data_IF_764834707999
#
_entry.id   IF_764834707999
#
_cell.length_a   1.000
_cell.length_b   1.000
_cell.length_c   1.000
_cell.angle_alpha   90.00
_cell.angle_beta   90.00
_cell.angle_gamma   90.00
#
_symmetry.space_group_name_H-M   'P 1'
#
loop_
_entity.id
_entity.type
_entity.pdbx_description
1 polymer ?
#
# COMPACT_ATOMS: atom_id res chain seq x y z
N UNK A 1 1.21 8.28 -4.84
CA UNK A 1 -0.23 8.01 -5.35
C UNK A 1 -0.80 9.86 -4.23
N UNK A 2 -1.57 9.82 -5.43
CA UNK A 2 -2.70 11.44 -5.11
C UNK A 2 -3.54 10.90 -4.26
N UNK A 3 -4.63 11.51 -3.31
CA UNK A 3 -5.57 11.55 -2.82
C UNK A 3 -5.91 13.02 -2.28
N UNK A 4 -7.75 13.30 -2.41
CA UNK A 4 -8.46 14.28 -2.77
C UNK A 4 -9.15 14.91 -1.23
N UNK A 5 -9.45 15.46 -0.74
CA UNK A 5 -9.71 15.44 0.50
C UNK A 5 -11.07 16.59 0.26
N UNK A 6 -11.84 16.64 0.99
CA UNK A 6 -13.18 17.33 1.08
C UNK A 6 -13.21 18.00 2.56
N UNK A 7 -13.09 19.58 2.99
CA UNK A 7 -13.31 20.10 3.92
C UNK A 7 -15.04 20.22 4.23
N UNK A 8 -15.63 19.23 5.46
CA UNK A 8 -16.74 19.46 5.37
C UNK A 8 -17.24 20.43 6.45
N UNK A 9 -16.25 20.89 6.89
CA UNK A 9 -16.84 22.11 8.18
C UNK A 9 -17.39 23.58 7.27
N UNK A 10 -18.10 24.62 8.21
CA UNK A 10 -18.51 25.76 7.55
C UNK A 10 -16.90 26.30 7.22
N UNK A 11 -16.67 26.41 5.93
CA UNK A 11 -15.77 27.26 5.09
C UNK A 11 -15.74 28.69 5.67
N UNK A 12 -15.03 29.32 5.59
CA UNK A 12 -14.41 30.76 5.13
C UNK A 12 -15.60 31.02 3.71
N UNK A 13 -15.93 32.11 3.54
CA UNK A 13 -16.56 32.78 2.18
C UNK A 13 -15.46 32.47 1.07
N UNK A 14 -14.36 32.62 1.43
CA UNK A 14 -13.42 32.24 0.31
C UNK A 14 -11.69 31.53 0.62
N UNK A 15 -11.45 30.43 0.75
CA UNK A 15 -10.39 29.94 0.82
C UNK A 15 -9.25 30.61 -0.11
N UNK A 16 -7.90 30.64 -0.02
CA UNK A 16 -7.22 31.02 -1.08
C UNK A 16 -7.09 29.55 -2.05
N UNK A 17 -6.76 29.55 -2.83
CA UNK A 17 -6.63 28.58 -4.04
C UNK A 17 -5.46 28.93 -5.11
N UNK A 18 -5.44 27.58 -5.50
CA UNK A 18 -3.67 27.81 -6.75
C UNK A 18 -4.19 27.39 -7.87
N UNK A 19 -4.03 27.60 -9.12
CA UNK A 19 -3.89 26.93 -10.47
C UNK A 19 -2.80 26.57 -11.06
N UNK A 20 -2.51 25.18 -11.21
CA UNK A 20 -1.76 24.17 -11.53
C UNK A 20 -1.76 24.12 -12.99
N UNK A 21 -0.71 24.53 -13.62
CA UNK A 21 -0.25 25.25 -14.89
C UNK A 21 0.77 23.26 -16.00
N UNK A 22 0.67 23.99 -16.86
CA UNK A 22 1.16 23.12 -17.60
C UNK A 22 2.80 22.77 -17.61
N UNK A 23 3.21 21.83 -17.56
CA UNK A 23 5.16 21.61 -17.50
C UNK A 23 5.91 21.10 -18.54
N UNK A 24 5.25 21.07 -19.72
CA UNK A 24 5.63 20.84 -20.66
C UNK A 24 7.03 21.24 -21.18
N UNK A 25 7.43 22.53 -20.45
CA UNK A 25 8.05 23.56 -20.90
C UNK A 25 9.66 23.27 -20.00
N UNK A 26 9.32 22.38 -18.86
CA UNK A 26 10.18 22.48 -17.46
C UNK A 26 11.30 21.18 -17.81
N UNK A 27 12.92 21.78 -17.71
CA UNK A 27 13.97 21.50 -17.74
C UNK A 27 14.94 21.47 -16.51
N UNK A 28 15.76 20.47 -16.86
CA UNK A 28 16.44 19.87 -15.78
C UNK A 28 17.26 21.63 -15.19
N UNK A 29 17.86 21.86 -14.63
CA UNK A 29 18.43 22.79 -13.92
C UNK A 29 17.20 24.09 -13.66
N UNK A 30 16.31 23.85 -13.92
CA UNK A 30 15.46 25.01 -13.47
C UNK A 30 15.44 25.43 -11.61
N UNK A 31 14.71 26.56 -11.26
CA UNK A 31 14.62 26.78 -9.72
C UNK A 31 13.32 26.41 -9.68
N UNK A 32 13.05 25.45 -8.68
CA UNK A 32 11.54 25.07 -8.30
C UNK A 32 11.72 25.79 -6.82
N UNK A 33 10.51 25.63 -6.20
CA UNK A 33 10.44 26.20 -4.87
C UNK A 33 9.17 24.76 -4.73
N UNK A 34 9.31 24.48 -2.95
CA UNK A 34 8.02 23.61 -2.58
C UNK A 34 8.11 24.26 -1.05
N UNK A 35 6.59 24.39 -0.96
CA UNK A 35 5.81 24.89 0.32
C UNK A 35 5.56 23.58 0.85
N UNK A 36 5.51 23.44 2.04
CA UNK A 36 5.28 22.07 2.79
C UNK A 36 4.68 22.37 4.34
N UNK A 37 4.42 21.37 4.98
CA UNK A 37 3.85 21.55 6.44
C UNK A 37 4.82 20.39 7.22
N UNK A 38 5.34 21.30 8.16
CA UNK A 38 5.97 20.29 9.01
C UNK A 38 5.36 19.13 9.77
N UNK A 39 5.58 17.79 10.09
CA UNK A 39 4.70 16.79 10.66
C UNK A 39 4.57 17.44 12.31
N UNK A 40 3.28 16.90 13.13
CA UNK A 40 2.67 17.33 14.08
C UNK A 40 3.60 17.39 14.72
N UNK A 41 4.66 16.97 15.30
CA UNK A 41 5.40 17.31 16.55
C UNK A 41 6.25 18.65 16.18
N UNK A 42 6.06 19.30 15.21
CA UNK A 42 6.50 20.64 14.99
C UNK A 42 6.15 21.44 14.56
N UNK A 43 4.42 21.56 15.04
CA UNK A 43 3.07 22.03 15.44
C UNK A 43 2.58 22.28 14.01
N UNK A 44 2.85 21.15 13.14
CA UNK A 44 2.36 22.08 11.27
C UNK A 44 3.23 22.73 10.99
N UNK A 45 3.98 23.41 11.26
CA UNK A 45 4.63 24.90 11.00
C UNK A 45 4.96 24.66 9.36
N UNK A 46 4.74 25.72 8.72
CA UNK A 46 5.08 26.05 6.98
C UNK A 46 6.67 25.76 7.38
N UNK A 47 7.02 24.98 5.99
CA UNK A 47 8.80 24.58 5.39
C UNK A 47 8.14 25.38 4.13
N UNK A 48 9.21 26.17 3.72
CA UNK A 48 9.48 27.02 2.00
C UNK A 48 10.93 26.45 2.13
N UNK A 49 11.21 26.03 0.92
CA UNK A 49 12.50 25.43 0.51
C UNK A 49 12.83 25.60 -1.03
N UNK A 50 13.66 26.32 -0.89
CA UNK A 50 14.42 26.49 -2.82
C UNK A 50 14.78 25.36 -3.16
N UNK A 51 14.66 24.47 -4.55
CA UNK A 51 15.87 23.60 -4.96
C UNK A 51 15.70 23.64 -6.27
N UNK A 52 16.79 23.13 -7.00
CA UNK A 52 17.39 22.94 -8.56
C UNK A 52 16.25 21.72 -8.83
N UNK A 53 15.63 21.64 -10.20
CA UNK A 53 15.14 20.28 -10.57
C UNK A 53 16.64 19.50 -11.47
N UNK A 54 16.83 18.62 -10.81
CA UNK A 54 17.91 18.15 -11.06
C UNK A 54 17.58 17.03 -12.06
N UNK A 55 16.66 16.46 -12.58
CA UNK A 55 15.98 15.43 -13.90
C UNK A 55 14.53 15.94 -13.94
N UNK A 56 14.62 15.50 -15.08
CA UNK A 56 13.23 15.39 -15.68
C UNK A 56 13.01 13.57 -15.96
N UNK A 57 12.47 13.09 -15.90
CA UNK A 57 12.23 11.25 -16.05
C UNK A 57 11.24 11.50 -17.02
N UNK A 58 11.07 10.66 -17.60
CA UNK A 58 9.80 10.36 -18.89
C UNK A 58 9.26 9.11 -18.71
N UNK A 59 9.92 8.58 -18.71
CA UNK A 59 9.15 7.14 -18.18
C UNK A 59 9.79 6.04 -16.72
N UNK A 60 8.90 5.17 -16.38
CA UNK A 60 7.53 4.58 -16.94
C UNK A 60 6.76 5.90 -16.95
N UNK A 61 7.16 6.99 -15.98
CA UNK A 61 5.73 8.20 -15.81
C UNK A 61 6.81 9.29 -15.77
N UNK A 62 6.23 10.19 -16.35
CA UNK A 62 6.39 11.93 -15.84
C UNK A 62 7.19 12.23 -14.85
N UNK A 63 7.81 12.78 -14.44
CA UNK A 63 8.49 13.06 -12.96
C UNK A 63 9.63 13.83 -13.53
N UNK A 64 9.67 15.01 -11.94
CA UNK A 64 10.62 15.86 -11.95
C UNK A 64 11.35 15.05 -10.43
N UNK A 65 12.46 15.19 -10.73
CA UNK A 65 13.87 14.83 -9.28
C UNK A 65 13.93 16.07 -8.64
N UNK A 66 13.95 16.33 -7.35
CA UNK A 66 14.70 17.09 -6.47
C UNK A 66 15.53 16.18 -5.49
N UNK A 67 16.51 17.49 -4.94
CA UNK A 67 17.33 16.59 -3.78
C UNK A 67 16.70 17.05 -2.97
N UNK A 68 16.43 15.48 -2.44
CA UNK A 68 15.91 15.36 -1.06
C UNK A 68 16.94 16.04 0.52
N UNK A 69 17.11 17.65 0.53
CA UNK A 69 17.75 17.94 1.38
C UNK A 69 17.10 18.33 2.85
N UNK A 70 15.56 18.48 2.42
CA UNK A 70 14.73 17.91 4.28
C UNK A 70 14.31 16.65 4.09
N UNK A 71 14.66 15.68 4.58
CA UNK A 71 13.29 14.46 4.95
C UNK A 71 12.09 14.94 6.00
N UNK A 72 12.06 16.04 5.15
CA UNK A 72 10.57 16.55 6.09
C UNK A 72 9.54 15.21 5.48
N UNK A 73 8.93 14.49 6.64
CA UNK A 73 7.65 13.80 6.16
C UNK A 73 6.36 13.86 5.87
N UNK A 74 6.45 15.09 4.94
CA UNK A 74 5.32 15.33 4.22
C UNK A 74 5.61 14.82 2.58
N UNK A 75 4.47 14.10 2.03
CA UNK A 75 3.60 14.26 0.97
C UNK A 75 2.97 15.13 0.81
N UNK A 76 2.68 15.41 -0.38
CA UNK A 76 1.44 16.39 -0.86
C UNK A 76 2.33 17.83 -1.10
N UNK A 77 3.46 17.98 -0.59
CA UNK A 77 4.31 19.87 -1.03
C UNK A 77 3.62 20.29 -2.23
N UNK A 78 3.51 21.20 -1.95
CA UNK A 78 3.30 22.18 -3.74
C UNK A 78 4.27 22.64 -4.06
N UNK A 79 4.80 22.22 -5.24
CA UNK A 79 5.92 22.85 -5.78
C UNK A 79 5.46 23.83 -6.86
N UNK A 80 6.19 24.35 -6.83
CA UNK A 80 6.16 26.24 -7.83
C UNK A 80 7.31 26.45 -8.81
N UNK A 81 7.15 26.51 -9.59
CA UNK A 81 8.36 27.42 -10.68
C UNK A 81 8.73 28.65 -9.58
N UNK A 82 9.84 29.41 -10.67
CA UNK A 82 10.37 30.40 -10.09
C UNK A 82 9.28 31.83 -10.32
N UNK A 83 8.44 31.35 -11.39
CA UNK A 83 7.31 32.25 -11.97
C UNK A 83 6.30 32.49 -10.59
N UNK A 84 6.04 31.79 -9.75
CA UNK A 84 4.81 31.27 -9.00
C UNK A 84 3.75 30.99 -9.48
N UNK A 85 4.42 29.84 -10.30
CA UNK A 85 3.11 29.22 -10.74
C UNK A 85 2.95 27.50 -10.25
N UNK A 86 2.08 26.77 -9.77
CA UNK A 86 1.95 25.79 -9.38
C UNK A 86 2.35 24.75 -10.68
N UNK A 87 3.39 24.00 -10.21
CA UNK A 87 3.94 22.65 -11.35
C UNK A 87 3.55 21.13 -10.99
N UNK A 88 3.25 20.98 -9.66
CA UNK A 88 2.90 19.65 -9.14
C UNK A 88 2.80 19.29 -7.32
N UNK A 89 3.54 18.30 -6.89
CA UNK A 89 3.19 18.30 -6.00
C UNK A 89 4.22 17.05 -4.99
N UNK A 90 4.82 16.76 -4.43
CA UNK A 90 5.95 15.99 -4.02
C UNK A 90 5.15 14.94 -3.58
N UNK A 91 5.86 13.86 -3.86
CA UNK A 91 5.27 12.73 -3.37
C UNK A 91 6.23 11.91 -2.22
N UNK A 92 5.83 11.43 -1.27
CA UNK A 92 6.66 10.47 -0.50
C UNK A 92 7.09 9.65 -1.06
N UNK A 93 8.21 8.94 -1.27
CA UNK A 93 9.30 8.23 -1.54
C UNK A 93 8.53 6.91 -0.88
N UNK A 94 8.05 6.06 -1.30
CA UNK A 94 7.64 5.00 -0.16
C UNK A 94 9.22 4.38 0.12
N UNK A 95 9.55 4.29 1.07
CA UNK A 95 10.61 3.27 1.60
C UNK A 95 10.26 1.49 1.99
N UNK A 96 10.15 1.05 0.96
CA UNK A 96 10.21 -0.63 0.56
C UNK A 96 10.89 -0.51 1.69
N UNK A 97 10.27 -1.12 3.01
CA UNK A 97 10.94 -2.29 4.13
C UNK A 97 11.20 -3.22 3.46
N UNK A 98 10.55 -3.61 2.83
CA UNK A 98 11.01 -5.03 2.21
C UNK A 98 11.83 -4.98 1.17
N UNK A 99 13.46 -5.84 1.83
CA UNK A 99 14.34 -5.75 1.41
C UNK A 99 14.46 -6.63 -0.06
N UNK A 100 13.11 -6.28 -0.60
CA UNK A 100 13.48 -6.60 -2.11
C UNK A 100 14.85 -6.14 -3.30
N UNK A 101 16.07 -7.15 -3.07
CA UNK A 101 17.03 -6.78 -4.17
C UNK A 101 17.15 -5.50 -5.06
N UNK A 102 17.76 -4.43 -4.44
CA UNK A 102 17.58 -3.29 -4.86
C UNK A 102 17.80 -2.84 -6.43
N UNK A 103 16.96 -3.13 -7.26
CA UNK A 103 17.33 -2.39 -8.34
C UNK A 103 18.22 -1.35 -8.44
N UNK A 104 19.16 -0.92 -9.55
CA UNK A 104 19.50 0.32 -9.61
C UNK A 104 18.93 1.47 -9.03
N UNK A 105 18.05 1.81 -9.53
CA UNK A 105 16.57 2.53 -9.01
C UNK A 105 16.59 3.03 -7.35
N UNK A 106 16.68 1.90 -6.95
CA UNK A 106 16.89 2.14 -5.34
C UNK A 106 17.36 2.79 -4.67
N UNK A 107 18.26 2.86 -5.03
CA UNK A 107 20.15 3.91 -4.41
C UNK A 107 19.48 5.13 -4.85
N UNK A 108 19.53 5.39 -5.79
CA UNK A 108 18.89 6.66 -6.04
C UNK A 108 17.55 7.48 -5.35
N UNK A 109 16.28 6.76 -4.71
CA UNK A 109 15.62 6.98 -4.09
C UNK A 109 15.87 7.63 -2.41
N UNK A 110 17.06 7.39 -2.32
CA UNK A 110 17.44 8.16 -0.78
C UNK A 110 17.44 9.44 -1.04
N UNK A 111 18.28 9.66 -2.02
CA UNK A 111 19.05 11.52 -2.14
C UNK A 111 18.28 12.25 -3.12
N UNK A 112 16.46 11.92 -3.36
CA UNK A 112 16.28 12.50 -4.80
C UNK A 112 14.38 12.31 -4.50
N UNK A 113 14.15 13.57 -3.97
CA UNK A 113 12.39 13.44 -3.69
C UNK A 113 11.62 13.86 -5.37
N UNK A 114 10.60 13.13 -5.53
CA UNK A 114 9.48 13.26 -6.27
C UNK A 114 8.87 14.24 -6.46
N UNK A 115 8.47 15.43 -8.01
CA UNK A 115 7.10 16.05 -8.02
C UNK A 115 6.45 15.23 -9.03
N UNK A 116 5.16 15.39 -8.70
CA UNK A 116 4.13 14.86 -9.64
C UNK A 116 4.05 15.74 -10.27
N UNK A 117 4.17 15.96 -11.93
CA UNK A 117 3.54 16.78 -12.42
C UNK A 117 2.21 17.03 -12.90
N UNK A 118 1.77 18.43 -12.58
CA UNK A 118 0.49 18.75 -12.49
C UNK A 118 -0.58 17.63 -13.79
N UNK A 119 -0.32 17.89 -14.53
CA UNK A 119 -0.90 16.94 -15.89
C UNK A 119 -1.32 15.30 -15.19
N UNK A 120 -0.41 14.99 -14.45
CA UNK A 120 -0.91 13.55 -14.09
C UNK A 120 -1.52 13.44 -12.88
N UNK A 121 -2.39 14.68 -12.48
CA UNK A 121 -3.37 14.70 -11.46
C UNK A 121 -4.60 15.65 -11.46
N UNK A 122 -4.35 16.45 -12.51
CA UNK A 122 -5.23 18.11 -12.71
C UNK A 122 -6.33 17.18 -12.97
N UNK A 123 -6.54 16.58 -14.24
CA UNK A 123 -7.78 15.72 -14.58
C UNK A 123 -8.60 14.94 -13.36
N UNK A 124 -8.25 14.80 -12.75
CA UNK A 124 -8.92 14.54 -11.01
C UNK A 124 -9.47 15.15 -10.14
N UNK A 125 -8.69 16.40 -10.26
CA UNK A 125 -9.20 17.80 -9.58
C UNK A 125 -11.02 17.99 -9.97
N UNK A 126 -11.00 18.22 -11.43
CA UNK A 126 -12.61 18.12 -11.55
C UNK A 126 -13.34 16.76 -11.57
N UNK A 127 -13.06 15.81 -11.51
CA UNK A 127 -13.81 14.68 -11.08
C UNK A 127 -12.82 13.95 -9.73
N UNK A 128 -13.24 14.35 -8.73
CA UNK A 128 -11.97 13.39 -8.00
C UNK A 128 -12.33 12.40 -7.57
N UNK A 129 -11.25 10.54 -7.33
CA UNK A 129 -12.15 9.73 -7.19
C UNK A 129 -12.85 10.15 -6.26
N UNK A 130 -13.84 9.52 -5.86
CA UNK A 130 -15.18 9.07 -4.25
C UNK A 130 -14.26 8.15 -3.87
N UNK A 131 -13.79 7.74 -2.93
CA UNK A 131 -13.05 6.89 -1.97
C UNK A 131 -14.58 6.03 -1.17
N UNK A 132 -15.37 5.10 -1.98
CA UNK A 132 -16.05 4.46 -1.34
C UNK A 132 -15.86 3.51 -0.80
N UNK A 133 -16.04 3.56 0.58
CA UNK A 133 -14.96 2.39 1.06
C UNK A 133 -16.08 0.75 0.39
N UNK A 134 -17.24 1.15 0.42
CA UNK A 134 -17.90 0.09 -0.51
C UNK A 134 -16.97 -0.81 -1.84
N UNK A 135 -16.62 0.64 -2.59
CA UNK A 135 -15.89 -0.06 -3.77
C UNK A 135 -14.62 -0.57 -3.71
N UNK A 136 -13.70 -1.24 -2.77
CA UNK A 136 -12.92 -1.63 -2.38
C UNK A 136 -13.56 -3.25 -1.43
N UNK A 137 -14.69 -3.45 -1.09
CA UNK A 137 -15.62 -4.44 -0.55
C UNK A 137 -15.93 -5.29 -1.67
N UNK A 138 -15.83 -6.44 -2.02
CA UNK A 138 -16.63 -7.24 -3.32
C UNK A 138 -15.64 -7.53 -4.51
N UNK A 139 -14.26 -6.65 -4.33
CA UNK A 139 -14.04 -6.88 -6.15
C UNK A 139 -13.49 -7.89 -5.84
N UNK A 140 -13.05 -9.12 -7.34
CA UNK A 140 -12.79 -10.18 -7.47
C UNK A 140 -11.30 -10.04 -7.13
N UNK A 141 -11.30 -11.40 -6.33
CA UNK A 141 -10.00 -11.80 -5.96
C UNK A 141 -9.83 -13.15 -6.61
N UNK A 142 -8.09 -13.08 -7.19
CA UNK A 142 -7.88 -14.35 -7.55
C UNK A 142 -6.95 -15.01 -6.62
N UNK A 143 -6.20 -14.49 -5.89
CA UNK A 143 -5.02 -15.23 -4.69
C UNK A 143 -4.19 -15.81 -5.42
N UNK A 144 -3.07 -15.21 -6.40
CA UNK A 144 -2.09 -15.05 -7.09
C UNK A 144 -1.02 -14.27 -6.56
N UNK A 145 0.60 -14.52 -6.72
CA UNK A 145 1.88 -13.63 -7.30
C UNK A 145 1.72 -13.96 -9.04
N UNK A 146 2.20 -12.90 -9.37
CA UNK A 146 1.79 -13.18 -10.24
C UNK A 146 3.67 -12.27 -11.19
N UNK A 147 4.14 -12.44 -12.22
CA UNK A 147 5.11 -12.39 -12.94
C UNK A 147 4.95 -12.25 -14.64
N UNK A 148 5.05 -11.16 -15.34
CA UNK A 148 4.56 -11.50 -16.81
C UNK A 148 5.58 -12.49 -17.32
N UNK A 149 5.04 -12.99 -18.64
CA UNK A 149 5.79 -14.15 -19.27
C UNK A 149 6.76 -13.32 -20.64
N UNK A 150 8.00 -13.24 -19.62
CA UNK A 150 8.93 -12.26 -20.51
C UNK A 150 8.84 -13.71 -21.87
N UNK A 151 9.93 -13.20 -22.73
CA UNK A 151 10.44 -13.68 -24.00
C UNK A 151 11.48 -14.74 -23.88
N UNK A 152 12.00 -14.27 -22.84
CA UNK A 152 13.58 -15.42 -22.12
C UNK A 152 12.51 -16.68 -21.51
N UNK A 153 11.42 -16.26 -20.33
CA UNK A 153 11.00 -17.80 -19.58
C UNK A 153 10.20 -18.25 -20.74
N UNK A 154 9.39 -17.93 -21.89
CA UNK A 154 8.80 -18.25 -22.78
C UNK A 154 9.12 -19.23 -23.92
N UNK A 155 10.71 -18.90 -23.98
CA UNK A 155 11.40 -19.48 -25.24
C UNK A 155 11.94 -20.78 -24.10
N UNK A 156 12.61 -19.83 -22.80
CA UNK A 156 12.69 -21.55 -21.98
C UNK A 156 12.01 -22.59 -21.67
N UNK A 157 10.66 -22.39 -21.60
CA UNK A 157 9.51 -23.05 -20.99
C UNK A 157 9.02 -23.67 -22.13
N UNK A 158 9.17 -22.84 -23.25
CA UNK A 158 8.60 -23.67 -24.64
C UNK A 158 6.72 -22.94 -25.16
N UNK A 159 7.09 -22.22 -24.35
CA UNK A 159 5.30 -21.62 -23.75
C UNK A 159 4.55 -21.06 -25.15
N UNK A 160 3.42 -21.77 -25.82
CA UNK A 160 3.22 -20.87 -27.26
C UNK A 160 2.41 -19.83 -26.69
N UNK A 161 2.36 -19.01 -28.11
CA UNK A 161 1.37 -17.96 -28.08
C UNK A 161 2.39 -16.79 -28.15
N UNK A 162 1.34 -15.44 -28.08
CA UNK A 162 2.88 -14.00 -27.69
C UNK A 162 2.40 -13.86 -26.16
N UNK A 163 2.69 -14.33 -25.33
CA UNK A 163 2.49 -13.75 -23.82
C UNK A 163 1.81 -14.38 -22.77
N UNK A 164 1.50 -13.89 -21.50
CA UNK A 164 1.08 -14.96 -20.65
C UNK A 164 1.62 -14.12 -19.21
N UNK A 165 0.41 -14.77 -18.19
CA UNK A 165 0.62 -14.51 -16.76
C UNK A 165 1.53 -15.63 -15.96
N UNK A 166 2.51 -15.46 -15.73
CA UNK A 166 3.25 -16.67 -15.07
C UNK A 166 2.92 -16.09 -13.53
N UNK A 167 2.79 -17.58 -12.86
CA UNK A 167 2.26 -17.72 -11.31
C UNK A 167 3.60 -17.90 -10.53
N UNK A 168 3.64 -16.91 -9.47
CA UNK A 168 4.93 -17.04 -9.16
C UNK A 168 4.67 -17.50 -7.51
N UNK A 169 3.47 -17.38 -7.40
CA UNK A 169 2.69 -17.67 -5.95
C UNK A 169 1.42 -17.85 -5.81
N UNK A 170 1.01 -19.35 -5.32
CA UNK A 170 -0.58 -19.07 -4.96
C UNK A 170 -0.86 -19.03 -3.41
N UNK A 171 -1.91 -18.09 -3.10
CA UNK A 171 -2.27 -17.66 -1.99
C UNK A 171 -2.80 -19.19 -1.29
N UNK A 172 -3.07 -19.56 -0.09
CA UNK A 172 -3.26 -20.51 0.82
C UNK A 172 -5.22 -19.94 0.90
N UNK A 173 -5.93 -21.28 0.19
CA UNK A 173 -6.69 -20.79 0.81
C UNK A 173 -7.83 -19.92 -0.04
N UNK A 174 -6.66 -19.26 -1.18
CA UNK A 174 -7.37 -18.62 -2.17
C UNK A 174 -8.26 -19.25 -3.25
N UNK A 175 -8.73 -18.50 -4.38
CA UNK A 175 -9.54 -18.87 -5.55
C UNK A 175 -9.11 -19.98 -6.35
N UNK A 176 -7.85 -19.31 -6.63
CA UNK A 176 -6.30 -20.01 -6.85
C UNK A 176 -5.85 -21.42 -7.01
N UNK A 177 -5.82 -21.33 -5.56
CA UNK A 177 -5.90 -22.87 -4.53
C UNK A 177 -6.58 -23.54 -4.50
N UNK A 178 -8.06 -23.34 -5.01
CA UNK A 178 -9.18 -23.80 -4.94
C UNK A 178 -9.46 -24.54 -5.86
N UNK A 179 -9.03 -23.57 -7.05
CA UNK A 179 -9.32 -23.78 -8.60
C UNK A 179 -7.71 -24.92 -9.02
N UNK A 180 -7.10 -25.41 -8.25
CA UNK A 180 -5.66 -26.28 -8.07
C UNK A 180 -4.79 -25.43 -8.96
N UNK A 181 -4.87 -24.19 -9.13
CA UNK A 181 -3.70 -23.40 -9.32
C UNK A 181 -2.16 -24.09 -8.89
N UNK A 182 -1.18 -23.46 -9.86
CA UNK A 182 0.09 -23.86 -8.86
C UNK A 182 1.46 -22.88 -9.57
N UNK A 183 2.74 -22.89 -8.63
CA UNK A 183 3.27 -21.95 -9.01
C UNK A 183 4.02 -23.05 -10.76
N UNK A 184 4.89 -21.89 -11.35
CA UNK A 184 4.91 -22.31 -12.88
C UNK A 184 3.63 -22.19 -13.69
N UNK A 185 3.00 -22.57 -13.09
CA UNK A 185 1.94 -22.23 -14.74
C UNK A 185 1.43 -20.75 -15.10
N UNK A 186 1.57 -21.11 -16.16
CA UNK A 186 1.10 -20.18 -17.22
C UNK A 186 -0.05 -19.39 -17.80
N UNK A 187 -0.99 -18.43 -17.33
CA UNK A 187 -1.92 -18.15 -17.43
C UNK A 187 -1.78 -17.84 -19.18
N UNK A 188 -2.50 -17.90 -20.36
CA UNK A 188 -2.58 -17.91 -21.49
C UNK A 188 -4.04 -17.32 -21.77
N UNK A 189 -4.89 -17.30 -21.48
CA UNK A 189 -6.30 -16.56 -21.48
C UNK A 189 -7.25 -16.68 -20.70
N UNK A 190 -7.27 -15.66 -20.32
CA UNK A 190 -8.45 -15.44 -19.14
C UNK A 190 -10.41 -15.26 -19.69
N UNK A 191 -11.56 -15.87 -19.66
CA UNK A 191 -12.57 -15.44 -19.65
C UNK A 191 -12.59 -15.40 -21.21
N UNK A 192 -12.15 -15.83 -22.21
CA UNK A 192 -11.84 -16.15 -23.45
C UNK A 192 -10.57 -15.61 -24.36
N UNK A 193 -10.41 -14.39 -23.34
CA UNK A 193 -9.36 -13.40 -24.01
C UNK A 193 -7.82 -13.66 -24.02
N UNK A 194 -7.30 -13.75 -24.59
CA UNK A 194 -5.85 -14.05 -24.61
C UNK A 194 -5.27 -12.98 -24.11
N UNK A 195 -4.41 -13.48 -23.29
CA UNK A 195 -3.09 -12.34 -22.10
C UNK A 195 -2.09 -12.11 -23.16
N UNK A 196 -2.03 -10.94 -23.48
CA UNK A 196 -0.86 -10.81 -24.58
C UNK A 196 0.68 -9.77 -23.57
N UNK A 197 0.62 -10.72 -22.42
CA UNK A 197 1.56 -9.69 -21.33
C UNK A 197 2.90 -10.24 -21.26
N UNK A 198 4.07 -9.84 -21.69
CA UNK A 198 5.49 -9.43 -21.60
C UNK A 198 6.64 -9.30 -21.00
N UNK A 199 5.81 -8.00 -20.26
CA UNK A 199 6.71 -7.29 -18.85
C UNK A 199 5.91 -6.60 -17.90
N UNK A 200 6.51 -6.86 -17.12
CA UNK A 200 5.55 -6.72 -15.77
C UNK A 200 4.44 -5.82 -15.79
N UNK A 201 4.88 -4.31 -16.11
CA UNK A 201 4.11 -2.73 -16.58
C UNK A 201 3.06 -3.36 -16.99
N UNK A 202 2.87 -4.22 -17.44
CA UNK A 202 1.15 -4.53 -18.67
C UNK A 202 0.32 -5.65 -18.06
N UNK A 203 0.81 -6.10 -16.48
CA UNK A 203 0.44 -6.92 -15.50
C UNK A 203 -0.79 -6.52 -15.03
N UNK A 204 -0.83 -4.85 -14.76
CA UNK A 204 -1.83 -3.77 -14.76
C UNK A 204 -3.24 -4.01 -15.48
N UNK A 205 -3.57 -4.58 -16.81
CA UNK A 205 -4.15 -4.61 -17.80
C UNK A 205 -4.98 -6.31 -17.01
N UNK A 206 -4.23 -7.15 -16.59
CA UNK A 206 -4.69 -8.61 -15.96
C UNK A 206 -5.86 -8.31 -14.61
N UNK A 207 -4.45 -7.46 -13.99
CA UNK A 207 -5.35 -7.12 -12.24
C UNK A 207 -6.71 -6.12 -12.81
N UNK A 208 -6.88 -5.17 -13.60
CA UNK A 208 -8.04 -4.72 -13.96
C UNK A 208 -9.35 -5.50 -14.57
N UNK A 209 -8.64 -6.74 -15.36
CA UNK A 209 -9.86 -7.95 -15.70
C UNK A 209 -10.17 -8.62 -14.37
N UNK A 210 -9.79 -8.72 -13.53
CA UNK A 210 -9.65 -9.66 -12.43
C UNK A 210 -10.67 -8.55 -11.49
N UNK A 211 -10.44 -7.34 -11.30
CA UNK A 211 -11.25 -6.35 -10.45
C UNK A 211 -12.14 -6.05 -10.83
N UNK A 212 -12.50 -6.48 -12.11
CA UNK A 212 -13.82 -5.65 -13.09
C UNK A 212 -14.53 -7.02 -13.29
N UNK A 213 -14.49 -8.14 -13.03
CA UNK A 213 -14.99 -9.57 -12.84
C UNK A 213 -15.84 -9.86 -11.89
N UNK A 214 -17.14 -10.05 -12.06
CA UNK A 214 -17.97 -10.71 -10.98
C UNK A 214 -17.60 -11.47 -10.10
N UNK A 215 -17.30 -11.20 -9.23
CA UNK A 215 -16.83 -12.25 -7.78
C UNK A 215 -18.41 -13.07 -8.12
N UNK A 216 -18.07 -14.74 -7.85
CA UNK A 216 -18.66 -15.76 -7.75
C UNK A 216 -18.99 -16.35 -9.13
N UNK A 217 -18.76 -15.61 -10.14
CA UNK A 217 -18.65 -16.53 -11.21
C UNK A 217 -17.62 -17.32 -11.93
N UNK A 218 -18.07 -18.40 -12.14
CA UNK A 218 -17.03 -19.55 -12.96
C UNK A 218 -16.33 -18.78 -13.86
N UNK A 219 -15.09 -18.25 -14.19
CA UNK A 219 -14.38 -18.24 -15.32
C UNK A 219 -13.24 -18.93 -16.10
N UNK A 220 -13.50 -19.22 -17.55
CA UNK A 220 -12.49 -20.01 -18.09
C UNK A 220 -10.60 -19.56 -17.72
N UNK A 221 -10.29 -20.70 -17.90
CA UNK A 221 -8.50 -20.41 -17.98
C UNK A 221 -8.31 -21.20 -19.38
N UNK A 222 -7.20 -20.65 -19.80
CA UNK A 222 -6.31 -21.52 -20.19
C UNK A 222 -4.70 -21.38 -19.94
N UNK A 223 -4.21 -22.72 -19.33
CA UNK A 223 -2.63 -22.54 -19.11
C UNK A 223 -2.24 -22.95 -19.38
N UNK A 224 -0.94 -23.11 -19.42
CA UNK A 224 0.27 -23.69 -19.45
C UNK A 224 0.95 -24.26 -18.63
N UNK A 225 1.17 -26.16 -17.86
CA UNK A 225 1.58 -26.73 -17.15
C UNK A 225 1.97 -28.27 -17.63
N UNK A 226 3.49 -28.08 -17.76
CA UNK A 226 3.99 -29.01 -17.81
C UNK A 226 4.39 -29.82 -19.12
N UNK A 227 4.18 -28.56 -20.22
CA UNK A 227 4.69 -28.74 -21.54
C UNK A 227 3.23 -28.73 -22.49
N UNK A 228 1.92 -28.64 -21.39
CA UNK A 228 0.75 -28.63 -22.24
C UNK A 228 -0.44 -27.39 -21.81
N UNK A 229 -0.86 -27.61 -22.68
CA UNK A 229 -1.84 -26.30 -22.87
C UNK A 229 -3.41 -27.15 -22.14
N UNK A 230 -3.66 -26.49 -21.00
CA UNK A 230 -5.02 -27.43 -20.22
C UNK A 230 -6.29 -26.13 -20.23
N UNK A 231 -7.35 -26.21 -19.78
CA UNK A 231 -8.58 -25.78 -19.73
C UNK A 231 -8.85 -26.03 -18.43
N UNK A 232 -8.59 -24.58 -17.84
CA UNK A 232 -9.47 -24.78 -16.28
C UNK A 232 -9.92 -23.79 -15.84
N UNK A 233 -11.15 -24.15 -14.53
CA UNK A 233 -12.26 -23.06 -14.36
C UNK A 233 -11.62 -22.43 -12.78
N UNK A 234 -11.85 -20.97 -12.77
CA UNK A 234 -11.50 -20.39 -11.71
C UNK A 234 -13.00 -19.76 -10.91
N UNK A 235 -13.52 -19.80 -9.81
CA UNK A 235 -14.63 -18.96 -9.31
C UNK A 235 -13.74 -18.15 -8.37
N UNK A 236 -13.75 -16.97 -8.93
CA UNK A 236 -13.13 -15.85 -8.25
C UNK A 236 -14.43 -15.23 -6.70
N UNK A 237 -13.19 -14.79 -6.03
CA UNK A 237 -14.02 -14.33 -4.47
C UNK A 237 -14.22 -13.10 -4.13
N UNK A 238 -14.81 -12.28 -3.76
CA UNK A 238 -14.36 -11.05 -2.81
C UNK A 238 -12.90 -10.89 -2.09
N UNK A 239 -12.05 -10.41 -2.58
CA UNK A 239 -10.77 -9.77 -1.96
C UNK A 239 -11.23 -10.16 -0.33
N UNK A 240 -9.76 -10.81 0.48
CA UNK A 240 -9.91 -10.41 1.89
C UNK A 240 -10.45 -8.53 2.25
N UNK A 241 -11.07 -8.78 3.37
CA UNK A 241 -11.19 -7.53 3.65
C UNK A 241 -9.98 -6.82 4.12
N UNK A 242 -9.29 -5.14 3.30
CA UNK A 242 -8.44 -4.41 3.66
C UNK A 242 -8.36 -4.46 5.19
N UNK A 243 -7.11 -4.39 5.62
CA UNK A 243 -7.01 -3.71 6.83
C UNK A 243 -7.36 -2.67 7.65
N UNK A 244 -7.34 -1.64 6.34
CA UNK A 244 -7.86 -0.11 6.66
C UNK A 244 -9.18 -0.18 6.15
N UNK A 245 -10.29 -0.94 6.37
CA UNK A 245 -11.76 -1.17 6.35
C UNK A 245 -11.91 -2.09 8.16
N UNK A 246 -10.87 -2.47 8.06
CA UNK A 246 -10.98 -3.73 9.61
C UNK A 246 -11.49 -2.65 10.95
N UNK A 247 -12.60 -3.54 11.58
CA UNK A 247 -12.89 -3.14 12.70
C UNK A 247 -11.49 -2.43 13.80
N UNK A 248 -12.08 -1.40 14.53
CA UNK A 248 -10.78 -1.26 15.16
C UNK A 248 -10.46 -0.56 16.48
N UNK A 249 -9.76 -0.77 17.44
CA UNK A 249 -10.47 -0.21 18.98
C UNK A 249 -9.00 0.67 19.26
N UNK A 250 -9.00 1.82 19.85
CA UNK A 250 -8.55 3.36 20.11
C UNK A 250 -8.34 3.21 21.33
N UNK A 251 -7.05 2.68 21.89
CA UNK A 251 -6.33 3.07 22.95
C UNK A 251 -5.75 4.29 23.25
N UNK A 252 -6.35 5.21 23.45
CA UNK A 252 -5.91 6.87 23.51
C UNK A 252 -5.08 6.94 24.98
N UNK A 253 -5.58 6.56 25.89
CA UNK A 253 -4.22 6.23 27.04
C UNK A 253 -3.18 6.18 26.67
N UNK A 254 -2.60 4.82 26.02
CA UNK A 254 -1.81 4.30 25.58
C UNK A 254 -0.90 4.68 24.43
N UNK A 255 -1.83 5.81 23.37
CA UNK A 255 -1.62 6.26 22.02
C UNK A 255 -1.45 5.39 21.27
N UNK A 256 -2.24 4.29 21.18
CA UNK A 256 -2.13 2.93 20.29
C UNK A 256 -3.85 2.90 19.71
N UNK A 257 -3.64 2.52 18.05
CA UNK A 257 -4.81 2.16 17.34
C UNK A 257 -4.14 0.56 17.24
N UNK A 258 -5.15 -0.36 17.97
CA UNK A 258 -5.65 -2.13 16.91
C UNK A 258 -6.36 -2.23 15.93
N UNK A 259 -6.38 -3.19 15.02
CA UNK A 259 -7.36 -3.15 14.07
C UNK A 259 -7.62 -5.25 14.32
N UNK A 260 -8.76 -5.48 14.04
CA UNK A 260 -8.92 -6.66 13.42
C UNK A 260 -7.78 -7.39 12.42
N UNK A 261 -7.51 -8.77 12.64
CA UNK A 261 -6.38 -9.57 11.93
C UNK A 261 -6.95 -9.56 10.64
N UNK A 262 -6.67 -9.24 8.80
CA UNK A 262 -7.06 -9.32 7.84
C UNK A 262 -6.00 -10.23 7.21
N UNK A 263 -6.51 -10.74 6.38
CA UNK A 263 -6.02 -11.71 5.26
C UNK A 263 -4.90 -11.66 4.70
N UNK A 264 -5.30 -10.15 4.24
CA UNK A 264 -4.12 -9.92 3.43
C UNK A 264 -2.92 -9.45 4.16
N UNK A 265 -3.10 -9.14 5.25
CA UNK A 265 -1.85 -8.58 6.66
C UNK A 265 -1.38 -9.75 6.68
N UNK A 266 -1.72 -11.01 7.09
CA UNK A 266 -1.31 -12.57 6.90
C UNK A 266 -0.69 -12.77 5.49
N UNK A 267 -0.84 -12.36 4.45
CA UNK A 267 -0.01 -12.61 3.22
C UNK A 267 0.71 -11.73 3.06
N UNK A 268 0.30 -10.53 3.48
CA UNK A 268 1.83 -9.47 2.70
C UNK A 268 3.03 -9.85 3.74
N UNK A 269 2.40 -9.52 5.25
CA UNK A 269 3.75 -9.87 5.89
C UNK A 269 4.30 -11.62 6.81
N UNK A 270 3.25 -12.86 5.25
CA UNK A 270 3.87 -14.49 5.81
C UNK A 270 3.71 -14.19 7.01
N UNK A 271 2.89 -13.98 7.92
CA UNK A 271 2.51 -14.85 8.78
C UNK A 271 1.19 -15.73 8.31
N UNK A 272 1.25 -16.91 9.17
CA UNK A 272 0.78 -18.32 9.35
C UNK A 272 -0.55 -17.63 9.27
N UNK A 273 -1.24 -18.67 9.01
CA UNK A 273 -2.98 -18.49 8.18
C UNK A 273 -3.69 -18.18 9.68
N UNK A 274 -3.30 -19.27 11.06
CA UNK A 274 -4.14 -19.76 11.72
C UNK A 274 -3.54 -18.63 12.91
N UNK A 275 -2.37 -17.54 12.80
CA UNK A 275 -2.21 -16.34 13.81
C UNK A 275 -3.46 -15.99 14.01
N UNK A 276 -3.56 -15.61 15.43
CA UNK A 276 -4.41 -15.47 16.28
C UNK A 276 -3.90 -13.70 17.29
N UNK A 277 -4.50 -13.01 17.52
CA UNK A 277 -4.29 -11.43 18.06
C UNK A 277 -4.79 -10.01 17.06
N UNK A 278 -4.23 -9.36 17.16
CA UNK A 278 -5.21 -7.94 16.82
C UNK A 278 -3.50 -7.48 15.96
N UNK A 279 -3.93 -6.76 15.16
CA UNK A 279 -2.66 -5.63 14.30
C UNK A 279 -2.46 -4.38 15.21
N UNK A 280 -1.62 -3.87 15.05
CA UNK A 280 -0.92 -2.65 15.62
C UNK A 280 -1.22 -2.19 14.45
N UNK A 281 -1.63 -1.11 14.28
CA UNK A 281 -2.20 -0.46 13.01
C UNK A 281 -1.44 1.42 13.47
N UNK A 282 -1.73 1.73 14.27
CA UNK A 282 -1.11 3.13 14.68
C UNK A 282 -0.46 3.22 15.80
N UNK A 283 0.52 3.99 16.00
CA UNK A 283 1.46 4.16 17.56
C UNK A 283 1.54 5.92 17.45
N UNK A 284 1.18 6.20 18.53
CA UNK A 284 1.66 7.74 18.90
C UNK A 284 3.24 6.78 19.33
N UNK A 285 3.98 7.96 18.92
CA UNK A 285 5.78 7.49 19.42
C UNK A 285 5.87 8.39 20.87
N UNK A 286 5.39 9.88 21.55
CA UNK A 286 5.52 9.97 22.42
C UNK A 286 4.66 9.80 23.69
N UNK A 287 3.55 8.65 23.08
CA UNK A 287 2.46 8.52 23.99
C UNK A 287 3.26 7.07 24.94
N UNK A 288 2.21 6.51 25.74
CA UNK A 288 3.40 5.21 26.51
C UNK A 288 3.62 4.29 25.61
N UNK A 289 2.46 3.70 24.51
CA UNK A 289 2.75 2.38 23.89
C UNK A 289 4.21 2.87 22.87
N UNK A 290 4.51 4.20 22.33
CA UNK A 290 5.38 4.38 21.55
C UNK A 290 7.17 4.16 22.04
N UNK A 291 6.54 5.15 23.41
CA UNK A 291 7.60 4.66 24.49
C UNK A 291 8.47 3.21 25.29
N UNK A 292 6.88 2.42 25.24
CA UNK A 292 7.68 1.60 25.29
C UNK A 292 7.85 0.42 24.51
N UNK A 293 8.17 0.64 23.02
CA UNK A 293 9.10 0.02 21.69
C UNK A 293 7.82 -0.85 21.37
N UNK A 294 6.75 -0.37 21.35
CA UNK A 294 5.59 -0.90 20.33
C UNK A 294 5.66 -0.48 18.74
N UNK A 295 5.67 -1.74 18.07
CA UNK A 295 5.45 -1.25 16.61
C UNK A 295 4.90 -1.40 15.81
N UNK A 296 4.45 -0.56 14.85
CA UNK A 296 3.33 -0.86 13.83
C UNK A 296 3.66 -1.93 13.13
N UNK A 297 2.60 -2.76 12.79
CA UNK A 297 3.25 -4.00 11.91
C UNK A 297 3.13 -5.18 12.81
N UNK A 298 3.25 -5.28 13.88
CA UNK A 298 2.87 -5.90 14.80
C UNK A 298 1.67 -6.51 15.29
N UNK A 299 1.44 -7.76 15.42
CA UNK A 299 0.20 -8.61 16.06
C UNK A 299 0.71 -8.56 17.47
N UNK A 300 -0.50 -8.37 18.37
CA UNK A 300 -0.66 -8.38 20.05
C UNK A 300 -1.35 -9.97 19.92
N UNK A 301 -0.40 -11.04 20.42
CA UNK A 301 -0.95 -11.84 20.75
C UNK A 301 -1.11 -12.55 22.11
N UNK A 302 -0.62 -11.62 22.93
CA UNK A 302 -1.06 -11.97 24.81
C UNK A 302 -0.75 -10.36 25.52
N UNK A 303 -2.27 -10.33 26.17
CA UNK A 303 -2.26 -8.85 26.96
C UNK A 303 -1.84 -10.13 28.65
N UNK A 304 -0.92 -9.54 29.52
CA UNK A 304 -0.40 -10.06 30.56
C UNK A 304 -0.28 -11.28 31.01
N UNK A 305 0.29 -12.06 29.87
CA UNK A 305 0.09 -13.82 30.20
C UNK A 305 -1.00 -14.25 29.45
N UNK A 306 -1.95 -13.86 29.10
CA UNK A 306 -3.57 -13.61 28.37
C UNK A 306 -3.56 -14.17 26.75
N UNK A 307 -3.93 -14.95 26.27
CA UNK A 307 -3.90 -14.99 24.83
C UNK A 307 -4.99 -14.35 24.52
N UNK A 308 -4.71 -13.14 23.39
CA UNK A 308 -5.71 -12.51 22.33
C UNK A 308 -5.70 -13.40 21.35
N UNK A 309 -7.31 -13.55 21.15
CA UNK A 309 -7.50 -14.45 19.72
C UNK A 309 -8.38 -13.67 19.11
N UNK A 310 -8.74 -12.39 18.70
CA UNK A 310 -9.42 -11.61 18.29
C UNK A 310 -9.41 -9.54 18.95
N UNK A 311 -10.14 -9.10 17.91
CA UNK A 311 -9.78 -7.26 19.16
C UNK A 311 -11.45 -7.83 19.90
N UNK A 312 -12.24 -8.12 19.86
CA UNK A 312 -13.20 -8.20 20.74
C UNK A 312 -12.43 -8.84 22.17
N UNK A 313 -11.26 -9.89 22.47
CA UNK A 313 -10.69 -10.56 23.21
C UNK A 313 -9.92 -9.51 23.88
N UNK A 314 -9.35 -9.09 22.66
CA UNK A 314 -8.36 -7.60 23.06
C UNK A 314 -9.05 -6.57 24.11
N UNK A 315 -9.82 -6.37 23.52
CA UNK A 315 -10.67 -5.00 24.11
C UNK A 315 -11.13 -5.31 25.15
N UNK A 316 -11.88 -6.44 25.60
CA UNK A 316 -12.29 -7.39 26.93
C UNK A 316 -11.27 -7.46 27.89
N UNK A 317 -9.82 -7.98 27.35
CA UNK A 317 -8.77 -7.90 28.24
C UNK A 317 -8.17 -6.55 29.02
N UNK A 318 -7.78 -5.78 28.09
CA UNK A 318 -7.72 -3.95 28.29
C UNK A 318 -8.34 -3.23 29.26
N UNK A 319 -9.84 -3.53 28.67
CA UNK A 319 -10.86 -2.71 29.72
C UNK A 319 -10.79 -3.37 31.23
N UNK A 320 -10.75 -4.49 31.52
CA UNK A 320 -10.45 -5.30 32.20
C UNK A 320 -9.28 -4.71 33.27
N UNK A 321 -8.14 -5.33 32.72
CA UNK A 321 -6.78 -4.54 33.64
C UNK A 321 -6.51 -3.13 33.49
N UNK A 322 -7.36 -2.00 33.12
CA UNK A 322 -7.41 -0.35 33.36
C UNK A 322 -8.44 -0.60 34.55
N UNK A 323 -9.48 -1.28 34.59
CA UNK A 323 -10.38 -1.17 35.80
C UNK A 323 -9.67 -1.49 36.62
N UNK A 324 -8.89 -2.65 36.95
CA UNK A 324 -8.24 -2.78 38.26
C UNK A 324 -7.08 -2.03 38.60
N UNK A 325 -6.82 -1.12 37.77
CA UNK A 325 -5.83 0.14 38.38
C UNK A 325 -4.08 -0.58 37.94
N UNK A 326 -4.20 -1.29 36.67
CA UNK A 326 -3.07 -1.67 35.88
C UNK A 326 -1.95 -0.78 35.33
N UNK A 327 -1.22 -0.55 36.42
CA UNK A 327 -0.32 0.53 35.75
C UNK A 327 0.87 0.29 34.71
N UNK A 328 0.93 -1.02 34.74
CA UNK A 328 2.12 -1.81 33.78
C UNK A 328 1.65 -2.88 33.07
N UNK A 329 0.91 -2.75 31.81
CA UNK A 329 0.41 -3.66 30.83
C UNK A 329 1.99 -4.59 29.93
N UNK A 330 2.11 -5.72 30.29
CA UNK A 330 2.76 -6.57 29.19
C UNK A 330 2.09 -7.34 27.85
N UNK A 331 2.89 -6.54 26.85
CA UNK A 331 1.94 -6.84 25.44
C UNK A 331 3.58 -8.44 25.23
N UNK A 332 2.91 -9.81 24.55
CA UNK A 332 3.48 -10.24 23.43
C UNK A 332 3.16 -9.97 21.98
N UNK A 333 4.16 -9.42 21.62
CA UNK A 333 4.03 -8.78 20.22
C UNK A 333 4.49 -10.23 18.97
N UNK A 334 4.08 -10.17 18.05
CA UNK A 334 5.10 -10.92 16.94
C UNK A 334 5.29 -10.16 15.84
N UNK A 335 6.62 -9.60 15.12
CA UNK A 335 6.95 -8.93 14.30
C UNK A 335 7.16 -9.95 12.93
N UNK A 336 6.78 -10.32 12.24
CA UNK A 336 6.74 -11.24 11.39
C UNK A 336 7.18 -12.40 11.67
N UNK A 337 8.14 -13.29 12.19
CA UNK A 337 9.03 -14.69 12.74
C UNK A 337 9.44 -14.31 14.33
N UNK A 338 9.45 -13.42 14.63
CA UNK A 338 10.13 -12.74 15.84
C UNK A 338 8.84 -12.53 17.01
N UNK A 339 9.26 -13.12 18.30
CA UNK A 339 8.49 -12.33 19.24
C UNK A 339 9.29 -11.84 20.46
N UNK A 340 8.37 -10.71 20.67
CA UNK A 340 9.22 -9.88 21.79
C UNK A 340 7.75 -9.45 22.86
N UNK A 341 8.80 -9.23 24.19
CA UNK A 341 7.54 -9.12 25.28
C UNK A 341 7.91 -7.47 25.53
N UNK A 342 7.17 -7.03 25.62
CA UNK A 342 7.26 -5.31 25.52
C UNK A 342 6.06 -4.70 26.47
N UNK A 343 6.99 -4.24 27.68
CA UNK A 343 5.91 -3.42 29.18
C UNK A 343 5.53 -1.78 28.32
N UNK A 344 4.35 -1.64 28.62
CA UNK A 344 3.76 -0.40 28.52
C UNK A 344 3.28 0.25 30.13
N UNK A 345 3.61 1.74 30.46
CA UNK A 345 3.10 2.34 31.95
C UNK A 345 1.95 2.86 31.54
N UNK A 346 0.78 2.36 31.79
CA UNK A 346 -0.34 3.12 31.90
C UNK A 346 -0.48 4.31 32.67
N UNK A 347 -0.86 5.24 32.51
CA UNK A 347 -0.57 6.65 33.34
C UNK A 347 -1.55 6.34 34.89
#
# INVERSE_FOLDING_TARGET
>A
QVAFLQITDELPERLPRIEFRDTGDIAAGEPVYVLELLGESYDFEPLFTAYTINAVVQSPRRKFLIKNDVTALSAGGLAISAAGKAIGITLRVDFDFSFQSPSEFEEFRRDFLEIAPSESFRGLIENPPVFQRASHMGKAWFGIGMQALTPELQAYWKVPGEGGVVIDRVYPESPAEKAGLKVRDVILSFDGEPLKIQRDEELKRFREKITGSVADKNLALEIFRDGKVRQEKIKLKPAPRAIDLAEKYQLSELGLEVRELTLDILYDYSFPLDTKGVYIYQIDRAAPAGMGGLEVGSIITEVNGRPVTDLAGFEGLINEILAENGKKIMFRVQMRRETQFVFVDAK
#
